data_IF_781956832499
#
_entry.id   IF_781956832499
#
_cell.length_a   1.000
_cell.length_b   1.000
_cell.length_c   1.000
_cell.angle_alpha   90.00
_cell.angle_beta   90.00
_cell.angle_gamma   90.00
#
_symmetry.space_group_name_H-M   'P 1'
#
loop_
_entity.id
_entity.type
_entity.pdbx_description
1 polymer ?
#
# COMPACT_ATOMS: atom_id res chain seq x y z
N UNK A 1 -3.72 -11.07 -9.20
CA UNK A 1 -2.74 -11.48 -7.99
C UNK A 1 -2.60 -11.14 -6.94
N UNK A 2 -2.40 -11.34 -5.56
CA UNK A 2 -2.51 -11.73 -4.44
C UNK A 2 -1.75 -11.06 -3.93
N UNK A 3 -1.34 -9.58 -3.19
CA UNK A 3 -0.51 -8.87 -3.06
C UNK A 3 -0.26 -8.35 -1.04
N UNK A 4 0.39 -8.53 -0.41
CA UNK A 4 0.38 -8.34 0.56
C UNK A 4 1.66 -6.79 0.74
N UNK A 5 1.09 -6.02 1.70
CA UNK A 5 2.19 -4.72 1.56
C UNK A 5 2.21 -4.38 2.91
N UNK A 6 3.10 -4.44 3.90
CA UNK A 6 3.26 -4.21 5.12
C UNK A 6 3.93 -2.69 4.88
N UNK A 7 3.99 -2.18 6.16
CA UNK A 7 3.98 -1.19 6.27
C UNK A 7 3.11 0.35 5.29
N UNK A 8 1.76 0.40 5.08
CA UNK A 8 1.68 0.90 3.72
C UNK A 8 0.67 2.32 4.44
N UNK A 9 0.83 2.88 5.56
CA UNK A 9 0.07 3.66 5.80
C UNK A 9 1.96 4.72 5.51
N UNK A 10 3.10 4.08 5.86
CA UNK A 10 4.50 4.97 5.92
C UNK A 10 4.32 5.89 4.42
N UNK A 11 5.48 6.33 4.35
CA UNK A 11 5.75 6.90 3.25
C UNK A 11 6.11 6.61 1.52
N UNK A 12 6.96 5.30 1.67
CA UNK A 12 6.83 4.74 0.60
C UNK A 12 6.00 3.47 0.70
N UNK A 13 5.58 2.90 1.46
CA UNK A 13 4.43 2.52 1.83
C UNK A 13 2.89 2.87 0.88
N UNK A 14 2.35 4.14 1.54
CA UNK A 14 0.99 4.56 1.00
C UNK A 14 1.36 5.37 -0.86
N UNK A 15 2.30 5.92 -1.20
CA UNK A 15 2.84 5.98 -2.47
C UNK A 15 2.71 4.41 -3.31
N UNK A 16 3.60 3.60 -2.93
CA UNK A 16 3.55 2.27 -3.31
C UNK A 16 1.85 2.02 -3.95
N UNK A 17 0.99 1.69 -3.01
CA UNK A 17 -0.17 1.24 -3.04
C UNK A 17 -1.01 1.98 -3.58
N UNK A 18 -1.43 3.57 -3.85
CA UNK A 18 -1.34 4.22 -4.18
C UNK A 18 -1.54 4.17 -5.81
N UNK A 19 -0.10 4.44 -6.07
CA UNK A 19 0.02 4.62 -7.81
C UNK A 19 -0.09 2.50 -8.18
N UNK A 20 -0.08 1.85 -7.39
CA UNK A 20 -0.68 0.01 -7.56
C UNK A 20 -2.28 0.36 -7.96
N UNK A 21 -2.82 0.86 -7.33
CA UNK A 21 -4.38 1.18 -7.72
C UNK A 21 -4.44 2.12 -8.48
N UNK A 22 -3.99 2.95 -8.85
CA UNK A 22 -4.10 4.02 -9.73
C UNK A 22 -3.65 3.46 -11.33
N UNK A 23 -3.25 2.17 -11.17
CA UNK A 23 -2.73 1.00 -12.57
C UNK A 23 -1.60 1.81 -12.96
N UNK A 24 -0.13 2.51 -12.56
CA UNK A 24 0.63 2.85 -12.59
C UNK A 24 1.62 1.79 -12.66
N UNK A 25 1.30 0.41 -12.70
CA UNK A 25 2.14 -0.71 -12.95
C UNK A 25 1.73 -1.74 -13.79
N UNK A 26 2.26 -1.79 -15.34
CA UNK A 26 1.75 -2.58 -15.88
C UNK A 26 1.46 -3.88 -15.61
N UNK A 27 0.38 -4.65 -16.10
CA UNK A 27 0.37 -5.98 -15.71
C UNK A 27 0.23 -6.39 -14.15
N UNK A 28 -0.57 -5.37 -13.60
CA UNK A 28 -1.06 -5.39 -12.04
C UNK A 28 -2.24 -5.06 -11.95
N UNK A 29 -3.23 -4.77 -13.16
CA UNK A 29 -4.39 -3.97 -12.94
C UNK A 29 -5.55 -5.22 -12.22
N UNK A 30 -5.01 -6.37 -12.13
CA UNK A 30 -5.93 -7.03 -11.79
C UNK A 30 -5.51 -7.51 -10.50
N UNK A 31 -4.44 -6.85 -9.99
CA UNK A 31 -4.32 -7.12 -8.36
C UNK A 31 -5.05 -6.98 -7.31
N UNK A 32 -5.01 -7.91 -6.70
CA UNK A 32 -6.06 -7.70 -5.05
C UNK A 32 -5.03 -7.47 -4.07
N UNK A 33 -4.97 -5.85 -3.14
CA UNK A 33 -3.61 -5.73 -2.51
C UNK A 33 -4.64 -5.44 -0.99
N UNK A 34 -4.13 -6.22 -0.26
CA UNK A 34 -3.90 -6.43 1.61
C UNK A 34 -3.01 -5.59 2.19
N UNK A 35 -3.27 -4.57 2.60
CA UNK A 35 -2.34 -3.62 3.49
C UNK A 35 -2.63 -4.29 4.93
N UNK A 36 -1.60 -4.39 5.76
CA UNK A 36 -0.87 -4.35 7.07
C UNK A 36 -0.78 -3.50 7.66
N UNK A 37 -0.60 -2.87 8.59
CA UNK A 37 0.49 -1.67 9.12
C UNK A 37 -0.50 -1.79 10.65
N UNK A 38 0.89 -1.90 11.66
CA UNK A 38 0.81 -1.75 13.00
C UNK A 38 0.61 -0.05 13.42
N UNK A 39 0.36 0.98 12.33
CA UNK A 39 0.00 2.17 12.38
C UNK A 39 1.25 2.60 13.48
N UNK A 40 2.46 1.99 13.90
CA UNK A 40 2.97 2.78 15.23
C UNK A 40 3.57 3.98 14.73
N UNK A 41 4.00 4.10 13.59
CA UNK A 41 4.28 5.50 12.88
C UNK A 41 3.15 7.11 12.13
N UNK A 42 2.73 6.43 11.22
CA UNK A 42 1.99 7.00 10.68
C UNK A 42 0.49 7.34 11.43
N UNK A 43 0.27 6.54 12.40
CA UNK A 43 -1.31 6.64 13.00
C UNK A 43 -0.90 7.17 14.45
N UNK A 44 -0.03 7.85 14.83
CA UNK A 44 0.17 8.50 15.64
C UNK A 44 -0.13 10.08 15.53
N UNK A 45 -1.33 10.84 15.96
CA UNK A 45 -1.65 11.93 15.83
C UNK A 45 -0.82 12.98 16.60
N UNK A 46 -0.53 12.68 17.37
CA UNK A 46 0.49 13.35 18.70
C UNK A 46 1.93 13.88 18.19
#
# INVERSE_FOLDING_TARGET
>A
MRILVTGGAGFVGSHYVRTMLAQGYPGYERADVTVLDKLSYAGNAE
#
